data_IF_304655149150
#
_entry.id   IF_304655149150
#
_cell.length_a   1.000
_cell.length_b   1.000
_cell.length_c   1.000
_cell.angle_alpha   90.00
_cell.angle_beta   90.00
_cell.angle_gamma   90.00
#
_symmetry.space_group_name_H-M   'P 1'
#
loop_
_entity.id
_entity.type
_entity.pdbx_description
1 polymer ?
#
# COMPACT_ATOMS: atom_id res chain seq x y z
N UNK A 1 4.80 -3.83 22.01
CA UNK A 1 4.77 -5.27 22.76
C UNK A 1 4.80 -5.13 21.14
N UNK A 2 5.74 -6.76 20.94
CA UNK A 2 6.10 -7.28 19.32
C UNK A 2 4.71 -7.45 18.95
N UNK A 3 4.12 -7.40 17.79
CA UNK A 3 3.18 -8.53 17.23
C UNK A 3 3.30 -9.78 17.13
N UNK A 4 2.80 -10.79 17.49
CA UNK A 4 3.17 -12.37 17.17
C UNK A 4 3.20 -12.17 15.38
N UNK A 5 3.95 -13.40 15.12
CA UNK A 5 3.94 -14.35 13.77
C UNK A 5 2.46 -14.42 13.49
N UNK A 6 1.54 -14.59 13.88
CA UNK A 6 0.58 -15.08 13.05
C UNK A 6 -0.52 -13.57 13.78
N UNK A 7 -0.41 -12.60 14.08
CA UNK A 7 -1.01 -11.77 14.31
C UNK A 7 -0.58 -10.80 12.97
N UNK A 8 0.59 -10.88 12.57
CA UNK A 8 1.24 -9.93 11.32
C UNK A 8 1.07 -11.02 10.41
N UNK A 9 0.59 -12.05 10.12
CA UNK A 9 0.33 -12.95 9.16
C UNK A 9 -1.54 -12.76 8.63
N UNK A 10 -2.14 -12.63 9.54
CA UNK A 10 -3.91 -12.04 9.70
C UNK A 10 -3.42 -10.73 9.05
N UNK A 11 -2.73 -9.71 9.49
CA UNK A 11 -2.53 -8.22 9.17
C UNK A 11 -2.39 -8.16 7.62
N UNK A 12 -1.55 -9.07 7.47
CA UNK A 12 -1.24 -9.17 5.79
C UNK A 12 -2.11 -9.59 5.11
N UNK A 13 -2.83 -10.81 5.37
CA UNK A 13 -3.83 -11.60 4.71
C UNK A 13 -4.67 -10.27 4.39
N UNK A 14 -5.00 -9.99 5.37
CA UNK A 14 -6.55 -8.99 5.78
C UNK A 14 -5.87 -7.81 4.39
N UNK A 15 -5.14 -7.44 4.43
CA UNK A 15 -4.39 -5.97 3.78
C UNK A 15 -4.34 -6.53 2.03
N UNK A 16 -3.77 -7.99 1.74
CA UNK A 16 -3.92 -8.32 0.49
C UNK A 16 -5.45 -8.80 -0.03
N UNK A 17 -6.38 -9.04 0.75
CA UNK A 17 -7.28 -9.20 0.32
C UNK A 17 -8.14 -8.03 0.08
N UNK A 18 -7.55 -7.12 0.83
CA UNK A 18 -8.67 -5.36 -0.02
C UNK A 18 -7.65 -5.01 -0.86
N UNK A 19 -6.53 -5.04 -1.23
CA UNK A 19 -5.82 -4.18 -2.52
C UNK A 19 -6.34 -5.34 -3.85
N UNK A 20 -6.56 -6.88 -3.53
CA UNK A 20 -7.08 -7.79 -4.87
C UNK A 20 -8.77 -7.25 -5.12
N UNK A 21 -9.52 -7.03 -4.07
CA UNK A 21 -10.57 -6.93 -4.20
C UNK A 21 -11.09 -5.42 -4.91
N UNK A 22 -10.04 -4.24 -4.70
CA UNK A 22 -10.08 -3.43 -4.96
C UNK A 22 -9.60 -3.16 -6.37
N UNK A 23 -8.54 -3.58 -6.35
CA UNK A 23 -7.69 -3.85 -8.14
C UNK A 23 -8.12 -5.62 -8.48
N UNK A 24 -8.92 -5.67 -9.40
CA UNK A 24 -8.67 -7.07 -9.48
C UNK A 24 -7.61 -7.54 -10.05
N UNK A 25 -6.84 -6.92 -11.31
CA UNK A 25 -5.50 -7.34 -12.36
C UNK A 25 -4.39 -7.13 -11.74
N UNK A 26 -4.23 -6.93 -10.44
CA UNK A 26 -2.87 -6.60 -9.60
C UNK A 26 -2.16 -7.77 -9.67
N UNK A 27 -1.14 -7.41 -9.91
CA UNK A 27 0.06 -8.23 -9.79
C UNK A 27 0.80 -8.05 -8.55
N UNK A 28 1.62 -9.23 -8.39
CA UNK A 28 2.78 -8.75 -6.74
C UNK A 28 3.99 -9.07 -7.38
N UNK A 29 4.86 -8.19 -6.67
CA UNK A 29 6.45 -8.68 -6.67
C UNK A 29 6.88 -8.45 -5.01
N UNK A 30 7.90 -9.75 -4.83
CA UNK A 30 8.61 -9.69 -3.72
C UNK A 30 9.88 -8.77 -3.81
N UNK A 31 9.86 -8.00 -2.98
CA UNK A 31 11.01 -6.85 -2.62
C UNK A 31 11.19 -6.35 -1.24
N UNK A 32 12.56 -6.45 -0.65
CA UNK A 32 12.72 -5.78 0.26
C UNK A 32 12.18 -6.49 1.50
N UNK A 33 11.88 -7.40 1.33
CA UNK A 33 10.89 -8.74 2.56
C UNK A 33 9.45 -8.29 2.69
N UNK A 34 9.42 -8.19 1.79
CA UNK A 34 7.18 -7.75 1.80
C UNK A 34 7.38 -7.93 0.27
N UNK A 35 5.54 -6.92 0.35
CA UNK A 35 5.23 -7.13 -1.29
C UNK A 35 5.02 -6.46 -2.05
N UNK A 36 5.12 -5.93 -2.92
CA UNK A 36 4.73 -4.73 -3.64
C UNK A 36 3.70 -5.01 -4.59
N UNK A 37 2.57 -3.85 -4.72
CA UNK A 37 1.24 -4.36 -5.59
C UNK A 37 1.53 -3.19 -6.99
N UNK A 38 1.43 -3.45 -8.26
CA UNK A 38 1.53 -2.83 -9.10
C UNK A 38 0.86 -3.37 -10.50
N UNK A 39 0.44 -2.36 -11.33
CA UNK A 39 -0.70 -2.69 -12.22
C UNK A 39 0.65 -3.03 -13.63
N UNK A 40 1.96 -3.10 -13.49
CA UNK A 40 3.25 -2.47 -14.65
C UNK A 40 4.54 -3.05 -14.01
N UNK A 41 4.09 -4.60 -14.06
CA UNK A 41 5.67 -5.70 -13.17
C UNK A 41 6.80 -5.08 -14.33
N UNK A 42 6.52 -5.17 -15.79
CA UNK A 42 7.94 -4.58 -16.47
C UNK A 42 8.20 -3.38 -15.90
N UNK A 43 7.90 -2.35 -15.20
CA UNK A 43 8.47 -0.97 -15.19
C UNK A 43 9.28 -1.09 -13.33
N UNK A 44 10.13 -0.42 -13.14
CA UNK A 44 10.94 -0.36 -12.37
C UNK A 44 10.52 0.66 -11.15
N UNK A 45 9.66 1.33 -11.42
CA UNK A 45 8.98 2.21 -10.30
C UNK A 45 7.02 1.98 -10.59
N UNK A 46 6.99 1.05 -11.27
CA UNK A 46 5.17 0.47 -11.63
C UNK A 46 4.14 0.37 -10.16
N UNK A 47 4.88 -0.09 -8.86
CA UNK A 47 4.01 -0.32 -8.05
C UNK A 47 3.67 1.38 -7.61
N UNK A 48 2.37 0.56 -6.97
CA UNK A 48 1.49 1.93 -6.54
C UNK A 48 1.29 1.91 -4.70
N UNK A 49 1.46 0.37 -4.47
CA UNK A 49 1.77 0.40 -2.90
C UNK A 49 2.38 -0.84 -2.73
N UNK A 50 2.64 -0.90 -1.50
CA UNK A 50 3.68 -2.39 -0.83
C UNK A 50 2.99 -2.67 0.76
N UNK A 51 3.12 -4.21 1.32
CA UNK A 51 3.34 -4.28 2.51
C UNK A 51 4.26 -5.34 2.50
N UNK A 52 4.42 -4.60 3.99
CA UNK A 52 5.99 -4.86 4.61
C UNK A 52 5.72 -5.18 6.15
N UNK A 53 6.41 -6.52 6.30
CA UNK A 53 6.25 -6.86 8.00
C UNK A 53 7.31 -6.07 8.35
N UNK A 54 7.33 -5.69 9.75
CA UNK A 54 8.17 -5.36 10.55
C UNK A 54 8.05 -5.86 12.09
N UNK A 55 8.89 -5.74 13.06
CA UNK A 55 8.99 -6.67 14.56
C UNK A 55 7.31 -5.77 15.18
N UNK A 56 7.18 -5.03 15.01
CA UNK A 56 6.12 -4.37 15.96
C UNK A 56 4.66 -4.28 15.08
N UNK A 57 4.75 -4.29 13.84
CA UNK A 57 3.38 -3.78 12.66
C UNK A 57 3.73 -4.50 11.66
N UNK A 58 2.42 -4.07 10.93
CA UNK A 58 2.80 -4.48 9.15
C UNK A 58 2.77 -3.26 8.61
N UNK A 59 3.29 -2.62 7.48
CA UNK A 59 3.26 -1.41 7.30
C UNK A 59 2.40 -1.70 5.51
N UNK A 60 1.45 -0.91 5.38
CA UNK A 60 1.16 -0.61 3.75
C UNK A 60 2.01 0.94 3.63
N UNK A 61 2.33 0.66 2.54
CA UNK A 61 3.35 2.20 2.51
C UNK A 61 2.81 2.60 0.73
N UNK A 62 2.61 3.73 0.66
CA UNK A 62 2.21 4.07 -0.71
C UNK A 62 2.89 4.65 -1.52
N UNK A 63 3.75 4.51 -2.72
CA UNK A 63 4.88 4.89 -3.29
C UNK A 63 4.52 6.85 -3.45
N UNK A 64 3.70 7.26 -3.97
CA UNK A 64 2.92 8.62 -3.94
C UNK A 64 2.49 9.34 -2.85
N UNK A 65 2.00 8.72 -1.93
CA UNK A 65 1.61 8.67 -0.24
C UNK A 65 1.14 10.29 -0.67
N UNK A 66 1.76 11.52 -1.13
CA UNK A 66 2.15 12.68 -0.88
C UNK A 66 1.20 13.46 -1.78
N UNK A 67 0.42 12.61 -2.72
CA UNK A 67 -0.48 13.42 -4.11
C UNK A 67 -1.94 12.81 -3.40
N UNK A 68 -1.81 11.57 -2.66
CA UNK A 68 -3.22 11.39 -2.19
C UNK A 68 -4.20 11.84 -1.40
N UNK A 69 -5.15 11.68 -1.65
CA UNK A 69 -6.40 12.23 -1.02
C UNK A 69 -6.23 11.30 0.24
N UNK A 70 -6.49 12.30 1.40
CA UNK A 70 -6.37 11.82 2.67
C UNK A 70 -6.74 12.75 3.89
N UNK A 71 -8.55 12.54 3.60
CA UNK A 71 -9.25 13.52 4.70
C UNK A 71 -9.16 13.00 5.92
N UNK A 72 -9.12 11.68 5.84
CA UNK A 72 -9.05 11.46 7.37
C UNK A 72 -7.82 11.63 7.98
N UNK A 73 -6.32 11.79 7.47
CA UNK A 73 -5.45 11.74 8.00
C UNK A 73 -4.90 10.58 8.35
N UNK A 74 -5.06 9.52 7.21
CA UNK A 74 -4.36 8.15 8.55
C UNK A 74 -2.81 8.39 7.70
N UNK A 75 -2.87 8.97 7.04
CA UNK A 75 -1.10 8.77 6.43
C UNK A 75 -0.01 9.40 7.37
N UNK A 76 0.97 8.43 7.67
CA UNK A 76 2.28 8.48 7.73
C UNK A 76 3.30 9.20 7.05
N UNK A 77 4.42 9.60 7.55
CA UNK A 77 5.46 9.46 6.88
C UNK A 77 6.18 11.12 6.40
N UNK A 78 7.29 11.20 6.43
CA UNK A 78 7.74 13.10 6.37
C UNK A 78 8.73 12.85 5.22
N UNK A 79 8.91 11.68 4.39
CA UNK A 79 9.58 11.55 2.87
C UNK A 79 8.97 12.29 1.61
N UNK A 80 9.96 12.13 0.72
CA UNK A 80 9.61 13.31 0.03
C UNK A 80 8.43 12.84 -0.55
N UNK A 81 8.52 11.52 -0.84
CA UNK A 81 6.69 10.91 -1.66
C UNK A 81 5.41 9.87 -1.62
N UNK A 82 6.71 9.22 -0.49
CA UNK A 82 5.97 8.28 0.32
C UNK A 82 5.09 8.65 1.55
N UNK A 83 4.40 7.93 2.06
CA UNK A 83 3.37 7.63 2.65
C UNK A 83 3.13 6.43 3.65
N UNK A 84 2.62 6.17 4.55
CA UNK A 84 2.23 4.88 4.93
C UNK A 84 1.15 4.88 6.25
N UNK A 85 0.87 3.54 6.45
CA UNK A 85 -0.23 3.14 7.73
C UNK A 85 0.29 2.10 8.53
N UNK A 86 1.09 2.50 9.33
CA UNK A 86 1.26 1.45 9.85
C UNK A 86 -0.12 0.11 10.68
N UNK A 87 -0.23 -0.96 11.09
CA UNK A 87 -0.91 -1.49 11.45
C UNK A 87 -0.31 -3.17 12.30
N UNK A 88 -0.68 -2.41 13.73
CA UNK A 88 -0.22 -3.22 15.13
C UNK A 88 -1.60 -4.29 15.40
N UNK A 89 -2.77 -3.97 15.13
CA UNK A 89 -4.10 -4.46 15.31
C UNK A 89 -4.88 -4.76 13.83
N UNK A 90 -5.22 -5.73 14.31
CA UNK A 90 -6.60 -6.28 12.97
C UNK A 90 -7.85 -5.26 12.96
N UNK A 91 -8.04 -4.88 13.88
CA UNK A 91 -9.02 -4.44 13.97
C UNK A 91 -9.21 -2.80 13.78
N UNK A 92 -7.73 -2.33 13.42
CA UNK A 92 -7.18 -1.03 12.87
C UNK A 92 -7.66 -0.53 11.65
N UNK A 93 -7.64 -2.04 10.90
CA UNK A 93 -8.22 -1.77 9.63
C UNK A 93 -9.23 -1.34 9.18
N UNK A 94 -9.32 0.05 8.67
CA UNK A 94 -10.76 0.22 7.99
C UNK A 94 -10.82 0.57 6.47
N UNK A 95 -11.27 -1.06 5.66
CA UNK A 95 -11.60 -1.17 4.49
C UNK A 95 -11.84 -0.13 3.72
N UNK A 96 -13.06 0.61 3.96
CA UNK A 96 -13.22 1.77 3.05
C UNK A 96 -12.32 3.05 2.95
N UNK A 97 -11.78 3.22 4.00
CA UNK A 97 -10.42 4.38 3.69
C UNK A 97 -9.44 3.40 3.04
N UNK A 98 -8.99 2.43 3.27
CA UNK A 98 -7.96 1.66 2.40
C UNK A 98 -8.32 1.78 1.07
N UNK A 99 -9.67 1.03 0.55
CA UNK A 99 -9.97 1.23 -0.60
C UNK A 99 -9.70 2.16 -1.34
N UNK A 100 -10.84 3.68 -0.83
CA UNK A 100 -10.14 4.65 -1.42
C UNK A 100 -9.05 5.39 -1.55
N UNK A 101 -7.62 5.10 -0.46
CA UNK A 101 -6.67 5.56 -0.70
C UNK A 101 -5.65 4.58 -2.07
N UNK A 102 -6.39 3.23 -1.97
CA UNK A 102 -5.90 2.49 -3.17
C UNK A 102 -6.34 2.34 -4.64
N UNK A 103 -7.47 2.87 -4.69
CA UNK A 103 -8.32 3.66 -6.04
C UNK A 103 -7.72 5.16 -6.49
N UNK A 104 -6.94 5.72 -5.36
CA UNK A 104 -6.40 7.31 -5.32
C UNK A 104 -4.81 6.63 -6.14
N UNK A 105 -4.22 5.95 -5.08
CA UNK A 105 -2.93 5.56 -5.73
C UNK A 105 -2.91 4.87 -7.20
N UNK A 106 -3.68 4.19 -7.43
CA UNK A 106 -4.09 3.75 -9.05
C UNK A 106 -4.04 4.54 -9.87
N UNK A 107 -5.06 5.60 -9.65
CA UNK A 107 -4.98 6.67 -10.48
C UNK A 107 -4.08 7.57 -10.60
N UNK A 108 -3.61 7.90 -9.74
CA UNK A 108 -2.11 8.89 -9.70
C UNK A 108 -0.99 7.72 -10.48
N UNK A 109 -0.92 6.37 -10.39
CA UNK A 109 0.14 5.80 -11.00
C UNK A 109 -0.38 5.54 -12.45
N UNK A 110 -1.03 5.38 -12.56
CA UNK A 110 -1.79 6.13 -14.42
C UNK A 110 -1.38 7.25 -15.08
N UNK A 111 -1.45 8.13 -14.04
CA UNK A 111 -1.63 9.52 -14.26
C UNK A 111 0.28 10.28 -14.69
N UNK A 112 0.92 9.19 -13.70
CA UNK A 112 2.35 9.89 -14.17
C UNK A 112 3.08 9.11 -15.05
N UNK A 113 2.06 7.94 -15.80
CA UNK A 113 2.73 7.45 -17.38
C UNK A 113 2.20 8.10 -18.38
N UNK A 114 1.48 8.59 -18.13
CA UNK A 114 0.95 9.83 -19.53
C UNK A 114 2.04 11.06 -19.69
N UNK A 115 2.49 11.08 -18.72
CA UNK A 115 3.19 12.86 -18.62
C UNK A 115 4.80 11.86 -18.83
N UNK A 116 5.45 10.71 -18.99
CA UNK A 116 6.74 10.03 -19.16
C UNK A 116 6.74 9.89 -20.64
N UNK A 117 5.89 10.12 -21.48
CA UNK A 117 5.85 9.85 -22.51
C UNK A 117 5.40 11.28 -23.60
N UNK A 118 5.76 12.22 -22.99
CA UNK A 118 6.00 13.91 -23.41
C UNK A 118 7.76 14.12 -23.58
#
# INVERSE_FOLDING_TARGET
MAISGIEQDAIIERLDRIIRQTVPDVETLPKYGGTLYTLRPSEKEGQFCGIFPYKDHVQLAFSNGTALEDPNHVLSGTGKFRRHINFSDLQAIAPETLAELIVNAVQYSRSQDAESLK
#
